data_IF_356053600254
#
_entry.id   IF_356053600254
#
_cell.length_a   1.000
_cell.length_b   1.000
_cell.length_c   1.000
_cell.angle_alpha   90.00
_cell.angle_beta   90.00
_cell.angle_gamma   90.00
#
_symmetry.space_group_name_H-M   'P 1'
#
loop_
_entity.id
_entity.type
_entity.pdbx_description
1 polymer ?
#
# COMPACT_ATOMS: atom_id res chain seq x y z
N UNK A 1 -34.01 9.65 25.95
CA UNK A 1 -34.23 8.30 26.20
C UNK A 1 -34.67 7.47 24.62
N UNK A 2 -33.29 6.63 24.22
CA UNK A 2 -32.95 5.71 24.34
C UNK A 2 -33.63 4.67 23.18
N UNK A 3 -33.01 4.58 22.25
CA UNK A 3 -33.22 2.99 21.75
C UNK A 3 -34.50 2.68 21.12
N UNK A 4 -34.04 1.88 20.00
CA UNK A 4 -33.34 0.89 19.34
C UNK A 4 -33.02 0.52 17.57
N UNK A 5 -32.25 -0.50 17.08
CA UNK A 5 -31.98 -1.24 16.18
C UNK A 5 -32.65 -0.97 14.59
N UNK A 6 -32.29 -1.26 14.26
CA UNK A 6 -31.32 -2.18 13.25
C UNK A 6 -30.53 -2.26 12.11
N UNK A 7 -29.36 -2.39 12.35
CA UNK A 7 -28.70 -2.59 11.00
C UNK A 7 -28.92 -3.37 9.71
N UNK A 8 -28.35 -2.72 8.63
CA UNK A 8 -27.91 -3.26 7.50
C UNK A 8 -27.78 -2.06 6.41
N UNK A 9 -26.62 -1.82 5.94
CA UNK A 9 -25.32 -2.22 5.51
C UNK A 9 -24.27 -1.02 5.94
N UNK A 10 -23.57 -1.06 7.04
CA UNK A 10 -22.36 -0.78 6.95
C UNK A 10 -21.03 -1.04 5.78
N UNK A 11 -21.22 -0.04 4.76
CA UNK A 11 -19.73 -0.58 3.82
C UNK A 11 -19.65 1.04 3.55
N UNK A 12 -19.53 2.19 4.93
CA UNK A 12 -18.92 3.31 4.84
C UNK A 12 -17.42 3.17 5.32
N UNK A 13 -16.80 1.66 6.05
CA UNK A 13 -15.35 2.02 5.64
C UNK A 13 -14.69 2.31 4.31
N UNK A 14 -15.42 1.45 3.72
CA UNK A 14 -15.13 1.65 1.98
C UNK A 14 -14.83 2.26 0.75
N UNK A 15 -15.32 3.32 1.13
CA UNK A 15 -15.50 4.85 0.47
C UNK A 15 -14.61 5.24 0.91
N UNK A 16 -13.52 5.49 0.92
CA UNK A 16 -12.22 6.54 0.80
C UNK A 16 -12.44 7.37 1.95
N UNK A 17 -11.09 7.06 2.83
CA UNK A 17 -10.00 7.71 2.84
C UNK A 17 -9.94 9.40 2.17
N UNK A 18 -11.07 9.82 2.13
CA UNK A 18 -11.39 11.08 0.99
C UNK A 18 -10.74 12.21 1.90
N UNK A 19 -9.84 13.00 1.57
CA UNK A 19 -9.62 14.41 1.63
C UNK A 19 -8.08 14.31 3.04
N UNK A 20 -7.30 14.68 2.96
CA UNK A 20 -5.64 15.08 3.65
C UNK A 20 -5.14 14.62 5.23
N UNK A 21 -6.00 13.11 5.26
CA UNK A 21 -5.21 12.67 6.26
C UNK A 21 -4.80 11.29 5.72
N UNK A 22 -4.24 11.08 4.90
CA UNK A 22 -3.70 9.85 3.96
C UNK A 22 -2.67 8.88 4.91
N UNK A 23 -2.23 9.55 6.08
CA UNK A 23 -1.08 8.07 6.56
C UNK A 23 -1.39 8.05 8.02
N UNK A 24 -2.68 8.13 8.44
CA UNK A 24 -2.47 8.23 9.70
C UNK A 24 -3.18 7.12 10.55
N UNK A 25 -4.38 6.66 9.59
CA UNK A 25 -5.53 5.74 10.07
C UNK A 25 -6.06 4.98 8.85
N UNK A 26 -5.10 4.21 8.11
CA UNK A 26 -5.01 2.98 7.89
C UNK A 26 -4.90 1.64 8.14
N UNK A 27 -5.82 1.22 8.67
CA UNK A 27 -5.28 -0.11 9.76
C UNK A 27 -4.66 -1.29 8.59
N UNK A 28 -4.71 -1.11 7.66
CA UNK A 28 -4.56 -2.48 6.30
C UNK A 28 -3.36 -1.78 5.75
N UNK A 29 -2.87 -0.46 5.55
CA UNK A 29 -2.10 -0.16 4.95
C UNK A 29 -0.50 -0.83 4.48
N UNK A 30 0.07 -1.20 5.66
CA UNK A 30 1.36 -1.53 6.29
C UNK A 30 1.10 -3.40 5.45
N UNK A 31 -0.09 -3.82 6.01
CA UNK A 31 -0.62 -5.25 5.33
C UNK A 31 -0.58 -5.14 3.87
N UNK A 32 -0.84 -4.30 3.10
CA UNK A 32 -1.34 -3.84 1.29
C UNK A 32 -0.07 -3.86 0.81
N UNK A 33 0.84 -3.05 1.18
CA UNK A 33 2.01 -2.54 1.26
C UNK A 33 3.36 -3.72 1.50
N UNK A 34 3.09 -4.41 2.20
CA UNK A 34 3.53 -5.45 3.09
C UNK A 34 4.93 -4.52 4.06
N UNK A 35 4.93 -3.81 4.37
CA UNK A 35 5.51 -3.30 5.31
C UNK A 35 5.33 -1.34 5.98
N UNK A 36 5.91 -0.77 6.71
CA UNK A 36 5.69 0.53 7.49
C UNK A 36 6.58 1.59 6.20
N UNK A 37 7.47 1.46 5.52
CA UNK A 37 8.23 1.77 4.64
C UNK A 37 7.79 3.20 4.00
N UNK A 38 6.90 2.75 3.27
CA UNK A 38 6.37 3.06 2.46
C UNK A 38 5.22 4.64 3.01
N UNK A 39 4.86 3.76 4.05
CA UNK A 39 3.82 5.04 4.64
C UNK A 39 4.94 6.02 5.62
N UNK A 40 5.98 5.55 6.15
CA UNK A 40 6.85 6.64 6.75
C UNK A 40 7.44 7.28 5.51
N UNK A 41 7.56 7.23 4.21
CA UNK A 41 8.27 8.18 3.35
C UNK A 41 7.43 8.55 2.79
N UNK A 42 6.06 8.50 3.06
CA UNK A 42 5.04 9.74 2.84
C UNK A 42 4.84 10.72 3.92
N UNK A 43 5.18 9.96 5.11
CA UNK A 43 5.16 10.90 6.16
C UNK A 43 6.06 11.68 5.82
N UNK A 44 7.20 11.69 5.49
CA UNK A 44 8.73 12.50 5.61
C UNK A 44 8.53 13.40 4.45
N UNK A 45 7.41 13.89 3.29
CA UNK A 45 7.21 14.38 2.69
C UNK A 45 7.94 14.23 1.09
N UNK A 46 8.16 12.87 1.22
CA UNK A 46 9.20 12.43 -0.06
C UNK A 46 8.40 12.58 -1.72
N UNK A 47 8.98 12.87 -2.23
CA UNK A 47 8.10 13.07 -3.86
C UNK A 47 8.11 11.53 -4.11
N UNK A 48 7.10 11.31 -5.03
CA UNK A 48 7.00 9.38 -5.72
C UNK A 48 8.12 9.55 -6.59
N UNK A 49 9.29 9.99 -7.15
CA UNK A 49 10.48 9.95 -8.12
C UNK A 49 11.71 9.34 -6.68
N UNK A 50 11.53 9.82 -5.61
CA UNK A 50 12.73 9.20 -4.57
C UNK A 50 12.14 8.06 -4.30
N UNK A 51 10.56 8.04 -3.54
CA UNK A 51 10.07 6.80 -2.89
C UNK A 51 10.39 5.63 -4.55
N UNK A 52 10.35 5.62 -5.41
CA UNK A 52 10.46 4.51 -6.61
C UNK A 52 11.80 4.26 -6.98
N UNK A 53 12.35 5.36 -6.63
CA UNK A 53 14.02 5.21 -6.50
C UNK A 53 14.89 4.46 -5.49
N UNK A 54 13.76 4.52 -4.39
CA UNK A 54 14.26 3.81 -3.00
C UNK A 54 13.75 2.10 -3.41
N UNK A 55 12.78 2.00 -4.42
CA UNK A 55 12.25 0.30 -4.89
C UNK A 55 13.58 -0.26 -5.78
N UNK A 56 13.94 0.44 -6.92
CA UNK A 56 14.55 0.27 -7.55
C UNK A 56 16.06 -0.85 -7.90
N UNK A 57 16.39 -0.63 -6.92
CA UNK A 57 17.53 -1.70 -6.24
C UNK A 57 17.09 -3.08 -6.16
N UNK A 58 16.09 -3.21 -4.91
CA UNK A 58 15.08 -4.29 -5.04
C UNK A 58 14.88 -5.11 -5.60
N UNK A 59 14.15 -4.19 -6.64
CA UNK A 59 13.08 -4.97 -7.93
C UNK A 59 14.20 -5.55 -8.66
N UNK A 60 15.87 -4.84 -8.88
CA UNK A 60 16.80 -5.26 -10.17
C UNK A 60 17.02 -7.03 -9.15
N UNK A 61 17.14 -6.64 -7.66
CA UNK A 61 17.81 -7.84 -7.40
C UNK A 61 16.65 -9.16 -7.48
N UNK A 62 15.19 -8.56 -7.20
CA UNK A 62 14.61 -9.77 -7.44
C UNK A 62 14.48 -10.20 -8.92
N UNK A 63 14.37 -9.52 -9.68
CA UNK A 63 14.13 -9.88 -11.60
C UNK A 63 15.59 -10.90 -11.47
N UNK A 64 16.48 -10.44 -11.05
CA UNK A 64 17.30 -11.57 -11.52
C UNK A 64 17.46 -12.97 -10.63
N UNK A 65 16.85 -12.78 -9.18
CA UNK A 65 16.26 -13.70 -8.46
C UNK A 65 14.87 -14.67 -9.07
N UNK A 66 14.30 -14.16 -9.73
CA UNK A 66 12.59 -14.52 -10.38
C UNK A 66 13.79 -15.32 -11.84
N UNK A 67 14.69 -15.06 -12.39
CA UNK A 67 15.10 -15.54 -13.61
C UNK A 67 15.36 -17.36 -13.61
N UNK A 68 15.31 -17.53 -11.82
CA UNK A 68 15.94 -19.20 -12.11
C UNK A 68 14.26 -19.95 -11.83
N UNK A 69 13.25 -19.35 -11.56
CA UNK A 69 12.13 -19.83 -12.01
C UNK A 69 11.10 -19.44 -12.63
N UNK A 70 12.15 -19.01 -13.67
CA UNK A 70 10.75 -18.85 -15.21
C UNK A 70 10.55 -20.16 -16.08
N UNK A 71 9.43 -20.54 -16.33
CA UNK A 71 8.86 -21.37 -16.86
C UNK A 71 8.63 -20.79 -18.25
N UNK A 72 8.70 -19.54 -18.80
CA UNK A 72 8.34 -18.79 -19.75
C UNK A 72 9.34 -17.74 -20.07
N UNK A 73 9.53 -17.32 -21.62
CA UNK A 73 10.31 -16.42 -21.93
C UNK A 73 9.91 -15.07 -20.83
N UNK A 74 10.94 -14.29 -20.95
CA UNK A 74 10.25 -12.72 -19.90
C UNK A 74 10.25 -11.70 -20.64
N UNK A 75 9.16 -11.20 -20.59
CA UNK A 75 8.85 -9.90 -21.09
C UNK A 75 9.89 -8.56 -21.28
N UNK A 76 11.06 -8.89 -21.11
CA UNK A 76 12.01 -7.87 -21.74
C UNK A 76 12.55 -7.52 -22.88
#
# INVERSE_FOLDING_TARGET
VIFNSHLFFLNKDKIFCIINELVRSCQYFNTLAGNDKLQTQIKEDLTEQEIKATWQKDLENYKIMRKKYLLYEDFE
#
